data_IF_584505351529
#
_entry.id   IF_584505351529
#
_cell.length_a   1.000
_cell.length_b   1.000
_cell.length_c   1.000
_cell.angle_alpha   90.00
_cell.angle_beta   90.00
_cell.angle_gamma   90.00
#
_symmetry.space_group_name_H-M   'P 1'
#
loop_
_entity.id
_entity.type
_entity.pdbx_description
1 polymer ?
#
# COMPACT_ATOMS: atom_id res chain seq x y z
N UNK A 1 3.92 -10.22 -13.14
CA UNK A 1 2.66 -10.36 -13.10
C UNK A 1 1.58 -9.12 -13.67
N UNK A 2 0.56 -9.22 -13.35
CA UNK A 2 -0.85 -8.41 -13.74
C UNK A 2 -1.50 -8.07 -12.11
N UNK A 3 -2.00 -6.58 -12.16
CA UNK A 3 -2.72 -5.81 -11.13
C UNK A 3 -4.17 -5.61 -12.17
N UNK A 4 -5.46 -6.44 -11.42
CA UNK A 4 -6.68 -6.08 -11.48
C UNK A 4 -7.12 -4.51 -10.95
N UNK A 5 -7.94 -4.03 -11.52
CA UNK A 5 -8.24 -2.70 -11.02
C UNK A 5 -9.52 -2.64 -11.22
N UNK A 6 -10.72 -2.28 -10.22
CA UNK A 6 -12.03 -1.75 -10.61
C UNK A 6 -12.72 -2.55 -11.13
N UNK A 7 -12.72 -3.69 -10.54
CA UNK A 7 -13.13 -4.87 -10.89
C UNK A 7 -15.26 -4.63 -10.11
N UNK A 8 -15.99 -4.36 -11.03
CA UNK A 8 -17.21 -4.01 -11.07
C UNK A 8 -18.55 -4.37 -11.52
N UNK A 9 -19.09 -4.56 -11.35
CA UNK A 9 -20.30 -5.43 -12.18
C UNK A 9 -21.53 -5.68 -11.26
N UNK A 10 -22.49 -5.65 -11.82
CA UNK A 10 -23.72 -6.31 -10.95
C UNK A 10 -24.10 -7.67 -11.56
N UNK A 11 -24.09 -8.11 -10.53
CA UNK A 11 -24.17 -9.92 -10.46
C UNK A 11 -22.96 -10.55 -10.51
N UNK A 12 -23.42 -11.30 -9.30
CA UNK A 12 -21.69 -12.64 -8.87
C UNK A 12 -21.16 -13.76 -10.29
N UNK A 13 -21.95 -14.16 -10.94
CA UNK A 13 -21.96 -14.76 -12.46
C UNK A 13 -21.10 -13.54 -13.52
N UNK A 14 -21.65 -12.86 -13.51
CA UNK A 14 -20.85 -11.53 -14.39
C UNK A 14 -19.52 -11.49 -13.99
N UNK A 15 -19.44 -10.99 -12.91
CA UNK A 15 -17.91 -10.34 -12.23
C UNK A 15 -17.37 -11.89 -12.32
N UNK A 16 -17.75 -12.93 -12.06
CA UNK A 16 -16.75 -14.25 -11.84
C UNK A 16 -16.50 -14.65 -13.52
N UNK A 17 -17.19 -14.34 -14.52
CA UNK A 17 -16.95 -14.36 -15.89
C UNK A 17 -16.22 -13.54 -16.42
N UNK A 18 -15.95 -12.11 -15.78
CA UNK A 18 -15.20 -11.53 -16.02
C UNK A 18 -13.69 -11.72 -15.55
N UNK A 19 -13.48 -12.22 -14.52
CA UNK A 19 -12.51 -12.39 -13.55
C UNK A 19 -11.62 -13.32 -14.33
N UNK A 20 -12.20 -15.28 -14.60
CA UNK A 20 -12.12 -15.66 -15.91
C UNK A 20 -11.20 -15.34 -16.94
N UNK A 21 -12.07 -14.73 -17.33
CA UNK A 21 -11.59 -14.22 -19.08
C UNK A 21 -10.24 -13.43 -19.03
N UNK A 22 -9.92 -12.29 -17.78
CA UNK A 22 -8.75 -11.86 -17.40
C UNK A 22 -7.48 -12.49 -17.09
N UNK A 23 -8.14 -13.40 -16.02
CA UNK A 23 -6.61 -14.05 -15.83
C UNK A 23 -6.41 -15.05 -17.15
N UNK A 24 -7.35 -15.64 -17.98
CA UNK A 24 -7.29 -16.20 -18.67
C UNK A 24 -6.13 -15.31 -20.01
N UNK A 25 -6.76 -14.61 -20.25
CA UNK A 25 -5.62 -13.28 -21.24
C UNK A 25 -4.22 -13.00 -20.44
N UNK A 26 -4.46 -12.92 -19.25
CA UNK A 26 -3.10 -12.65 -18.75
C UNK A 26 -2.33 -13.80 -18.86
N UNK A 27 -2.61 -15.07 -18.56
CA UNK A 27 -2.02 -16.18 -18.54
C UNK A 27 -1.43 -15.97 -20.27
N UNK A 28 -1.97 -16.15 -21.30
CA UNK A 28 -1.56 -16.12 -22.59
C UNK A 28 -0.46 -14.96 -22.99
N UNK A 29 -0.92 -14.29 -22.10
CA UNK A 29 0.32 -12.75 -22.23
C UNK A 29 1.38 -13.29 -21.42
N UNK A 30 1.51 -14.02 -20.91
CA UNK A 30 2.60 -14.82 -20.32
C UNK A 30 2.64 -14.04 -18.91
N UNK A 31 1.65 -13.69 -18.18
CA UNK A 31 1.92 -13.25 -17.20
C UNK A 31 1.70 -14.59 -15.74
N UNK A 32 3.35 -14.70 -14.56
CA UNK A 32 2.93 -15.67 -13.65
C UNK A 32 1.79 -15.68 -12.74
N UNK A 33 1.27 -14.95 -12.52
CA UNK A 33 0.46 -14.04 -11.59
C UNK A 33 -0.49 -13.01 -11.93
N UNK A 34 -1.54 -13.23 -11.07
CA UNK A 34 -2.57 -11.69 -11.14
C UNK A 34 -2.45 -10.99 -9.53
N UNK A 35 -2.47 -10.46 -9.22
CA UNK A 35 -3.18 -9.75 -8.16
C UNK A 35 -4.39 -8.92 -8.11
N UNK A 36 -4.88 -8.40 -6.90
CA UNK A 36 -6.43 -7.71 -6.81
C UNK A 36 -6.05 -7.52 -5.46
N UNK A 37 -6.57 -6.06 -5.08
CA UNK A 37 -7.08 -5.90 -4.16
C UNK A 37 -8.95 -5.76 -4.15
N UNK A 38 -9.51 -6.73 -3.22
CA UNK A 38 -10.84 -6.95 -2.93
C UNK A 38 -11.66 -5.95 -2.40
N UNK A 39 -12.99 -5.29 -2.76
CA UNK A 39 -13.69 -3.70 -2.68
C UNK A 39 -14.26 -4.32 -0.97
N UNK A 40 -14.21 -5.51 -1.13
CA UNK A 40 -15.34 -6.57 0.70
C UNK A 40 -15.26 -7.62 0.50
N UNK A 41 -16.25 -8.46 1.47
CA UNK A 41 -15.96 -9.80 1.23
C UNK A 41 -16.59 -10.48 0.52
N UNK A 42 -17.57 -9.70 0.12
CA UNK A 42 -18.65 -10.94 -0.73
C UNK A 42 -17.42 -10.66 -2.18
N UNK A 43 -16.90 -9.67 -2.62
CA UNK A 43 -16.01 -9.55 -3.71
C UNK A 43 -14.56 -10.73 -3.41
N UNK A 44 -14.35 -10.50 -2.26
CA UNK A 44 -13.25 -11.29 -1.41
C UNK A 44 -13.68 -13.00 -1.41
N UNK A 45 -14.95 -13.69 -1.52
CA UNK A 45 -15.26 -14.59 -1.27
C UNK A 45 -15.39 -15.29 -2.88
N UNK A 46 -15.45 -14.29 -3.62
CA UNK A 46 -15.67 -14.83 -5.38
C UNK A 46 -14.43 -14.89 -5.87
N UNK A 47 -13.56 -14.06 -5.49
CA UNK A 47 -12.07 -14.21 -6.08
C UNK A 47 -11.62 -15.77 -5.28
N UNK A 48 -11.89 -16.10 -4.25
CA UNK A 48 -11.40 -17.24 -3.13
C UNK A 48 -11.99 -18.50 -4.47
N UNK A 49 -13.19 -18.69 -4.58
CA UNK A 49 -13.76 -19.32 -5.31
C UNK A 49 -13.20 -19.54 -6.73
N UNK A 50 -12.46 -18.71 -7.28
CA UNK A 50 -11.88 -18.48 -8.69
C UNK A 50 -10.33 -18.85 -8.49
N UNK A 51 -9.52 -18.98 -7.05
CA UNK A 51 -8.43 -19.96 -7.19
C UNK A 51 -7.27 -18.71 -6.57
N UNK A 52 -8.02 -17.41 -6.20
CA UNK A 52 -7.06 -16.36 -5.38
C UNK A 52 -6.94 -16.67 -4.41
N UNK A 53 -5.94 -16.28 -3.67
CA UNK A 53 -5.58 -16.41 -2.04
C UNK A 53 -5.30 -15.10 -1.37
N UNK A 54 -5.48 -15.13 -0.03
CA UNK A 54 -5.16 -14.14 0.34
C UNK A 54 -3.43 -13.65 0.75
N UNK A 55 -2.68 -13.11 0.37
CA UNK A 55 -1.37 -12.19 0.11
C UNK A 55 -1.23 -10.95 0.65
N UNK A 56 -0.11 -10.42 1.08
CA UNK A 56 0.42 -8.95 1.13
C UNK A 56 -0.48 -8.45 2.31
N UNK A 57 -0.62 -9.60 3.77
CA UNK A 57 -1.29 -8.33 4.74
C UNK A 57 -0.44 -6.93 5.10
N UNK A 58 -1.06 -6.63 5.89
CA UNK A 58 -1.06 -5.61 6.23
C UNK A 58 -1.00 -5.01 8.04
N UNK A 59 -0.43 -4.35 8.75
CA UNK A 59 -0.56 -4.04 10.49
C UNK A 59 -0.75 -2.90 10.29
N UNK A 60 -2.09 -2.46 11.10
CA UNK A 60 -2.44 -1.25 10.81
C UNK A 60 -2.14 -0.96 13.17
N UNK A 61 -1.29 0.32 13.11
CA UNK A 61 -0.89 0.90 14.45
C UNK A 61 -1.09 2.15 14.61
N UNK A 62 -2.22 2.45 15.42
CA UNK A 62 -2.80 3.27 16.26
C UNK A 62 -1.36 4.05 16.89
N UNK A 63 -1.50 5.22 16.91
CA UNK A 63 0.13 6.34 17.65
C UNK A 63 -0.39 7.66 18.40
N UNK A 64 -0.11 7.76 19.40
CA UNK A 64 0.33 9.06 19.44
C UNK A 64 1.41 9.87 19.17
N UNK A 65 1.68 11.05 18.77
CA UNK A 65 2.66 11.26 17.66
C UNK A 65 3.10 12.33 19.02
N UNK A 66 4.33 12.29 19.22
CA UNK A 66 4.94 13.82 20.01
C UNK A 66 5.43 15.06 19.18
N UNK A 67 5.30 16.25 19.76
CA UNK A 67 5.77 17.36 19.29
C UNK A 67 7.43 17.26 19.05
N UNK A 68 8.01 17.60 18.31
CA UNK A 68 9.53 17.97 18.00
C UNK A 68 9.51 18.80 16.85
N UNK A 69 9.93 20.26 17.39
CA UNK A 69 10.31 21.18 16.31
C UNK A 69 11.53 20.91 15.22
N UNK A 70 12.11 19.76 15.77
CA UNK A 70 13.71 19.68 15.08
C UNK A 70 13.45 18.38 14.24
N UNK A 71 12.15 18.01 13.98
CA UNK A 71 12.24 16.59 13.45
C UNK A 71 12.26 17.29 11.84
N UNK A 72 13.38 17.73 11.04
CA UNK A 72 13.03 17.85 9.87
C UNK A 72 12.66 16.63 8.78
N UNK A 73 11.62 17.35 7.72
CA UNK A 73 11.66 16.33 6.80
C UNK A 73 10.57 17.39 5.36
N UNK A 74 11.11 16.76 4.21
CA UNK A 74 10.70 17.25 2.99
C UNK A 74 9.03 17.35 2.97
N UNK A 75 8.37 18.04 2.32
CA UNK A 75 7.02 17.74 1.93
C UNK A 75 6.62 17.96 -0.01
N UNK A 76 5.99 16.88 -0.44
CA UNK A 76 5.77 16.53 -1.66
C UNK A 76 6.77 17.02 -2.82
N UNK A 77 8.13 16.40 -2.41
CA UNK A 77 8.99 16.70 -3.07
C UNK A 77 9.45 15.51 -3.69
N UNK A 78 8.85 14.32 -3.69
CA UNK A 78 9.30 13.16 -4.36
C UNK A 78 8.32 12.88 -5.51
N UNK A 79 9.48 12.44 -6.69
CA UNK A 79 8.70 12.39 -7.88
C UNK A 79 8.26 10.55 -8.13
N UNK A 80 7.05 10.44 -8.69
CA UNK A 80 6.70 9.21 -8.78
C UNK A 80 7.67 7.98 -9.48
N UNK A 81 8.79 8.39 -10.14
CA UNK A 81 10.19 7.68 -10.21
C UNK A 81 10.77 7.49 -9.07
N UNK A 82 11.51 8.44 -8.36
CA UNK A 82 12.29 8.64 -6.73
C UNK A 82 11.51 7.38 -5.83
N UNK A 83 9.72 7.65 -5.92
CA UNK A 83 8.95 6.62 -4.96
C UNK A 83 9.04 5.17 -5.98
N UNK A 84 9.42 5.15 -6.73
CA UNK A 84 9.18 3.68 -7.19
C UNK A 84 11.14 2.66 -6.75
N UNK A 85 11.93 3.81 -7.08
CA UNK A 85 13.65 3.43 -6.40
C UNK A 85 13.09 3.30 -4.71
N UNK A 86 12.62 4.60 -4.26
CA UNK A 86 12.83 4.06 -2.79
C UNK A 86 12.10 3.10 -2.21
N UNK A 87 10.42 2.71 -2.57
CA UNK A 87 10.00 1.41 -2.06
C UNK A 87 10.73 0.55 -2.60
N UNK A 88 11.78 0.27 -4.01
CA UNK A 88 12.11 -0.73 -4.12
C UNK A 88 13.78 -0.97 -3.39
N UNK A 89 14.21 0.19 -2.73
CA UNK A 89 15.25 0.14 -1.69
C UNK A 89 14.76 -0.26 -0.39
N UNK A 90 14.00 -0.06 0.28
CA UNK A 90 13.39 -0.27 1.67
C UNK A 90 12.48 -1.46 1.39
N UNK A 91 11.84 -2.00 0.37
CA UNK A 91 11.44 -2.82 0.33
C UNK A 91 11.83 -4.10 -0.65
N UNK A 92 12.15 -4.62 -1.41
CA UNK A 92 13.01 -5.02 -2.75
C UNK A 92 11.47 -6.25 -2.91
N UNK A 93 10.70 -6.70 -2.00
CA UNK A 93 10.04 -7.79 -2.30
C UNK A 93 8.67 -7.09 -2.52
N UNK A 94 8.18 -5.93 -2.90
CA UNK A 94 7.18 -4.81 -2.67
C UNK A 94 7.14 -5.36 -4.26
N UNK A 95 5.17 -5.34 -4.65
CA UNK A 95 4.74 -5.12 -5.98
C UNK A 95 5.08 -3.88 -6.49
N UNK A 96 5.97 -3.86 -7.41
CA UNK A 96 6.00 -2.46 -8.45
C UNK A 96 5.48 -2.09 -8.91
N UNK A 97 4.79 -1.22 -9.30
CA UNK A 97 3.94 -0.37 -10.41
C UNK A 97 5.21 0.23 -11.31
N UNK A 98 5.52 0.09 -12.57
CA UNK A 98 6.31 0.97 -13.56
C UNK A 98 5.81 3.02 -13.21
N UNK A 99 6.90 3.58 -13.39
CA UNK A 99 6.93 5.18 -12.44
C UNK A 99 5.84 5.67 -13.47
N UNK A 100 5.25 5.48 -14.59
CA UNK A 100 4.10 6.27 -15.30
C UNK A 100 2.80 5.90 -14.48
N UNK A 101 2.39 4.32 -13.91
CA UNK A 101 1.12 3.97 -13.73
C UNK A 101 1.65 4.80 -12.23
N UNK A 102 3.05 4.62 -11.33
CA UNK A 102 2.76 5.04 -10.29
C UNK A 102 2.67 6.82 -10.28
N UNK A 103 2.75 7.47 -11.09
CA UNK A 103 2.44 9.02 -11.24
C UNK A 103 1.05 9.39 -11.59
N UNK A 104 0.08 8.12 -12.17
CA UNK A 104 -1.10 8.41 -11.82
C UNK A 104 -1.77 7.78 -10.63
N UNK A 105 -1.31 7.18 -9.74
CA UNK A 105 -1.66 6.59 -8.37
C UNK A 105 -1.11 7.79 -7.52
N UNK A 106 0.14 8.53 -7.94
CA UNK A 106 0.36 9.94 -6.97
C UNK A 106 -0.14 11.01 -7.35
N UNK A 107 -1.28 11.08 -8.31
CA UNK A 107 -2.15 12.14 -8.75
C UNK A 107 -3.10 11.73 -8.56
N UNK A 108 -3.70 10.61 -8.56
CA UNK A 108 -5.51 10.65 -7.56
C UNK A 108 -4.72 11.14 -5.91
N UNK A 109 -3.97 10.11 -5.39
CA UNK A 109 -3.69 10.38 -4.07
C UNK A 109 -3.64 12.26 -3.51
N UNK A 110 -2.75 12.94 -4.65
CA UNK A 110 -2.63 14.00 -4.31
C UNK A 110 -4.05 14.91 -4.26
N UNK A 111 -4.86 15.16 -5.36
CA UNK A 111 -6.21 15.09 -5.81
C UNK A 111 -7.05 14.62 -4.35
N UNK A 112 -6.94 13.40 -3.87
CA UNK A 112 -7.70 13.49 -2.72
C UNK A 112 -7.33 13.74 -0.93
N UNK A 113 -6.07 14.41 -1.73
CA UNK A 113 -5.41 15.51 -0.05
C UNK A 113 -4.70 14.75 0.26
N UNK A 114 -3.58 13.57 -0.31
CA UNK A 114 -2.53 13.38 0.40
C UNK A 114 -1.19 13.94 0.53
N UNK A 115 -0.92 13.88 1.52
CA UNK A 115 0.58 14.80 1.66
C UNK A 115 1.67 13.46 1.76
N UNK A 116 2.63 13.80 0.76
CA UNK A 116 3.94 12.76 1.21
C UNK A 116 5.03 13.65 1.92
N UNK A 117 5.36 12.84 3.19
CA UNK A 117 6.33 13.42 3.81
C UNK A 117 7.92 12.49 3.89
N UNK A 118 9.13 12.64 3.90
CA UNK A 118 10.34 12.27 3.48
C UNK A 118 11.36 12.61 3.98
N UNK A 119 12.54 12.22 3.92
CA UNK A 119 13.88 12.35 4.49
C UNK A 119 15.12 11.27 4.28
N UNK A 120 16.24 11.47 3.85
CA UNK A 120 17.67 10.71 3.86
C UNK A 120 16.81 8.78 4.15
N UNK A 121 16.38 9.00 5.45
CA UNK A 121 15.77 7.65 6.36
C UNK A 121 14.43 7.20 5.94
N UNK A 122 13.89 7.69 5.25
CA UNK A 122 12.18 7.33 5.23
C UNK A 122 11.53 8.14 4.09
N UNK A 123 10.23 7.53 3.89
CA UNK A 123 8.95 8.63 3.75
C UNK A 123 7.90 7.66 4.40
N UNK A 124 6.81 8.36 4.14
CA UNK A 124 5.37 8.47 4.69
C UNK A 124 4.36 9.17 3.46
N UNK A 125 3.20 8.68 2.76
CA UNK A 125 2.22 9.00 2.28
C UNK A 125 1.00 9.34 3.69
N UNK A 126 0.55 10.30 3.86
CA UNK A 126 -0.87 10.21 4.47
C UNK A 126 -1.58 11.10 4.14
N UNK A 127 -2.70 10.51 4.94
CA UNK A 127 -4.14 12.22 4.73
C UNK A 127 -4.26 12.52 6.39
N UNK A 128 -4.70 14.07 6.52
CA UNK A 128 -4.71 14.16 7.31
C UNK A 128 -6.57 14.71 7.62
N UNK A 129 -7.14 14.02 8.62
CA UNK A 129 -8.58 13.53 8.94
C UNK A 129 -8.86 14.28 10.51
N UNK A 130 -9.34 15.47 11.12
CA UNK A 130 -9.47 15.81 12.24
C UNK A 130 -8.07 15.96 12.65
N UNK A 131 -8.03 15.66 14.07
CA UNK A 131 -6.74 15.43 14.81
C UNK A 131 -6.06 14.36 14.96
N UNK A 132 -5.92 13.63 13.38
CA UNK A 132 -5.40 12.15 13.25
C UNK A 132 -4.74 12.19 11.67
N UNK A 133 -3.48 11.65 11.54
CA UNK A 133 -2.73 11.61 9.83
C UNK A 133 -2.75 9.82 9.87
N UNK A 134 -3.46 9.63 8.93
CA UNK A 134 -3.94 8.44 8.36
C UNK A 134 -2.36 7.95 7.02
N UNK A 135 -1.35 7.65 8.04
CA UNK A 135 -0.34 6.92 6.96
C UNK A 135 -0.78 5.80 6.32
N UNK A 136 -1.15 6.26 4.55
CA UNK A 136 -1.49 4.71 3.86
C UNK A 136 -0.23 4.09 3.68
N UNK A 137 0.88 4.79 3.69
CA UNK A 137 2.51 3.81 3.45
C UNK A 137 3.43 4.19 4.33
N UNK A 138 4.11 3.41 4.98
CA UNK A 138 5.64 4.10 5.85
C UNK A 138 6.57 3.41 5.87
N UNK A 139 7.66 3.78 5.23
CA UNK A 139 8.88 3.03 4.49
C UNK A 139 9.74 3.97 5.32
N UNK A 140 10.79 3.26 5.96
CA UNK A 140 12.13 3.75 6.89
C UNK A 140 13.00 2.81 7.47
N UNK A 141 14.10 3.25 8.03
CA UNK A 141 15.26 2.73 8.03
C UNK A 141 15.21 2.25 9.68
N UNK A 142 14.05 2.09 10.45
CA UNK A 142 13.87 1.81 11.62
C UNK A 142 12.78 2.75 12.33
N UNK A 143 12.68 2.49 13.51
CA UNK A 143 11.45 3.35 14.12
C UNK A 143 11.30 4.49 14.47
N UNK A 144 12.58 5.01 14.78
CA UNK A 144 13.16 6.33 15.29
C UNK A 144 12.92 7.18 13.84
N UNK A 145 13.20 6.54 13.03
CA UNK A 145 13.29 7.15 11.40
C UNK A 145 11.96 7.44 11.02
N UNK A 146 10.89 6.71 11.51
CA UNK A 146 9.78 6.66 11.06
C UNK A 146 8.83 7.71 12.33
N UNK A 147 9.24 7.74 13.65
CA UNK A 147 8.68 8.93 14.20
C UNK A 147 9.09 10.37 13.95
N UNK A 148 10.38 10.33 13.39
CA UNK A 148 10.63 11.71 12.92
C UNK A 148 9.91 11.80 11.94
N UNK A 149 9.33 11.45 10.42
CA UNK A 149 8.70 11.67 9.85
C UNK A 149 7.24 12.15 10.63
N UNK A 150 6.73 11.27 11.34
CA UNK A 150 5.33 11.30 12.09
C UNK A 150 5.14 12.51 12.46
N UNK A 151 6.33 13.11 13.31
CA UNK A 151 6.79 14.19 13.73
C UNK A 151 6.78 15.83 13.37
N UNK A 152 7.73 15.25 12.12
CA UNK A 152 7.51 16.61 10.97
C UNK A 152 6.06 16.92 10.45
N UNK A 153 4.94 15.66 9.95
CA UNK A 153 4.61 15.90 9.74
C UNK A 153 3.60 16.26 11.07
N UNK A 154 3.15 16.13 12.13
CA UNK A 154 2.47 16.93 12.58
C UNK A 154 2.66 18.52 13.10
N UNK A 155 4.11 18.55 13.07
CA UNK A 155 4.64 20.28 12.94
C UNK A 155 3.67 20.58 11.60
N UNK A 156 3.81 20.30 10.76
CA UNK A 156 2.92 20.63 9.58
C UNK A 156 1.39 21.32 9.50
N UNK A 157 0.71 19.71 10.44
CA UNK A 157 -0.71 19.78 10.42
C UNK A 157 -1.04 20.63 11.75
N UNK A 158 -0.43 21.37 12.61
CA UNK A 158 -0.40 21.87 13.48
C UNK A 158 -1.86 21.52 14.82
N UNK A 159 -2.85 20.78 14.63
CA UNK A 159 -3.64 20.56 15.54
C UNK A 159 -3.70 19.27 15.34
N UNK A 160 -2.98 18.00 14.73
CA UNK A 160 -2.87 16.77 14.87
C UNK A 160 -2.07 16.57 15.94
N UNK A 161 -2.51 15.33 17.50
CA UNK A 161 -1.94 14.92 18.13
C UNK A 161 -2.01 13.23 17.94
N UNK A 162 -2.59 12.31 16.81
CA UNK A 162 -2.55 10.91 16.81
C UNK A 162 -1.85 10.59 15.43
N UNK A 163 -1.66 9.42 15.06
CA UNK A 163 -1.22 8.70 13.47
C UNK A 163 -1.66 7.58 13.90
N UNK A 164 -2.29 7.14 12.74
CA UNK A 164 -2.93 5.65 12.49
C UNK A 164 -1.52 5.34 11.49
N UNK A 165 -0.88 4.27 11.36
CA UNK A 165 0.53 4.24 10.34
C UNK A 165 -0.08 2.39 9.85
N UNK A 166 0.26 2.57 8.53
CA UNK A 166 -0.20 1.19 7.70
C UNK A 166 1.17 0.85 7.14
N UNK A 167 1.66 -0.81 8.03
CA UNK A 167 2.51 -0.87 7.02
C UNK A 167 2.78 -2.50 6.79
N UNK A 168 3.57 -3.47 5.98
CA UNK A 168 3.22 -4.73 5.17
C UNK A 168 3.37 -5.35 6.79
N UNK A 169 2.96 -6.04 7.23
CA UNK A 169 2.97 -7.17 8.40
C UNK A 169 3.94 -7.82 8.42
N UNK A 170 5.52 -8.23 7.29
CA UNK A 170 6.54 -8.56 7.69
C UNK A 170 7.78 -7.19 7.98
N UNK A 171 7.13 -6.04 7.57
CA UNK A 171 8.04 -4.94 7.82
C UNK A 171 8.73 -4.74 9.22
N UNK A 172 9.96 -4.78 9.31
CA UNK A 172 10.63 -4.34 10.84
C UNK A 172 10.18 -3.04 11.59
N UNK A 173 9.21 -2.54 10.81
CA UNK A 173 9.21 -1.43 11.63
C UNK A 173 7.69 -1.47 12.97
N UNK A 174 8.17 -1.25 14.04
CA UNK A 174 7.31 -1.27 15.17
C UNK A 174 6.82 -2.55 15.43
N UNK A 175 7.59 -3.57 15.27
CA UNK A 175 7.50 -5.27 15.54
C UNK A 175 6.20 -5.26 16.77
N UNK A 176 5.75 -6.30 16.51
CA UNK A 176 4.79 -7.27 17.61
C UNK A 176 3.77 -6.08 18.26
N UNK A 177 3.54 -4.62 17.43
CA UNK A 177 2.14 -4.21 17.26
C UNK A 177 1.87 -3.68 16.14
N UNK A 178 0.15 -3.10 16.22
CA UNK A 178 -0.42 -3.02 15.35
C UNK A 178 -1.41 -4.60 15.33
N UNK A 179 -2.48 -3.86 14.55
CA UNK A 179 -3.84 -5.30 14.44
C UNK A 179 -3.36 -5.54 12.84
N UNK A 180 -3.35 -6.91 12.47
CA UNK A 180 -3.15 -7.57 11.20
C UNK A 180 -4.63 -7.23 10.56
N UNK A 181 -4.61 -7.07 9.25
CA UNK A 181 -5.57 -7.01 7.74
C UNK A 181 -4.89 -7.88 7.05
N UNK A 182 -5.68 -8.47 6.17
CA UNK A 182 -6.04 -9.10 4.48
C UNK A 182 -6.28 -7.83 4.05
N UNK A 183 -5.48 -7.29 3.10
CA UNK A 183 -5.27 -6.81 2.00
C UNK A 183 -5.61 -6.86 0.61
N UNK A 184 -4.42 -7.81 0.24
CA UNK A 184 -4.49 -8.06 -1.00
C UNK A 184 -4.79 -9.96 -1.31
N UNK A 185 -5.32 -9.86 -2.37
CA UNK A 185 -5.14 -11.70 -3.20
C UNK A 185 -3.95 -11.44 -3.89
N UNK A 186 -3.90 -12.67 -4.55
CA UNK A 186 -3.10 -13.52 -5.66
C UNK A 186 -3.50 -14.51 -6.07
N UNK A 187 -3.67 -14.63 -7.31
CA UNK A 187 -3.42 -16.28 -8.03
C UNK A 187 -2.56 -16.57 -8.60
N UNK A 188 -1.81 -17.81 -8.83
CA UNK A 188 -1.04 -17.57 -9.46
C UNK A 188 -1.06 -18.23 -11.01
N UNK A 189 -0.71 -17.91 -12.16
CA UNK A 189 -1.05 -18.83 -13.66
C UNK A 189 0.38 -19.45 -13.86
N UNK A 190 1.37 -19.44 -13.42
CA UNK A 190 2.14 -20.14 -13.37
C UNK A 190 2.91 -20.44 -12.36
N UNK A 191 4.10 -20.64 -12.19
CA UNK A 191 4.72 -22.10 -11.29
C UNK A 191 4.73 -20.89 -9.76
N UNK A 192 4.36 -21.21 -8.74
CA UNK A 192 3.80 -20.72 -7.28
C UNK A 192 5.22 -20.60 -6.97
N UNK A 193 5.57 -19.24 -6.16
CA UNK A 193 6.52 -18.38 -4.99
C UNK A 193 6.18 -18.22 -3.55
N UNK A 194 6.85 -18.17 -2.96
CA UNK A 194 6.69 -17.48 -1.57
C UNK A 194 6.39 -15.72 -1.77
N UNK A 195 5.06 -15.32 -0.77
CA UNK A 195 4.65 -14.25 -0.86
C UNK A 195 4.51 -14.04 0.62
N UNK A 196 4.75 -14.88 1.22
CA UNK A 196 4.76 -14.55 2.95
C UNK A 196 5.15 -12.82 3.30
N UNK A 197 6.80 -12.91 2.82
CA UNK A 197 6.84 -11.80 2.99
C UNK A 197 6.67 -10.01 2.04
N UNK A 198 6.19 -10.82 1.24
CA UNK A 198 6.05 -9.48 -0.11
C UNK A 198 5.07 -8.66 0.63
N UNK A 199 4.84 -7.73 0.36
CA UNK A 199 4.40 -5.95 0.52
C UNK A 199 3.37 -5.64 -1.19
N UNK A 200 2.48 -5.03 -0.53
CA UNK A 200 1.69 -4.18 -1.76
C UNK A 200 0.66 -3.30 -1.02
N UNK A 201 1.02 -2.18 -1.86
CA UNK A 201 0.35 -0.56 -1.50
C UNK A 201 0.20 -0.36 -2.86
N UNK A 202 -0.07 1.45 -2.65
CA UNK A 202 -0.45 2.49 -3.49
C UNK A 202 -0.65 1.74 -4.84
N UNK A 203 -1.78 1.00 -4.65
CA UNK A 203 -2.69 0.32 -5.88
C UNK A 203 -3.60 1.53 -6.09
N UNK A 204 -4.10 1.35 -7.14
CA UNK A 204 -5.53 2.02 -7.28
C UNK A 204 -6.52 1.29 -6.70
N UNK A 205 -7.49 2.43 -5.50
CA UNK A 205 -8.46 1.61 -4.93
C UNK A 205 -10.06 1.85 -5.79
#
# INVERSE_FOLDING_TARGET
GTYLYGLCGEGSLILAGLVDHLCTQQKLKGAGFVVVVPSGNEQAALLQDKGFQWAFPLRCLPREVDRNLWSQAEFDTVTAKKLCELRARFWPDTVQLPPEQMAVVLGDLYSSGATLVSNDNGYGIYFRKEDTLYFVEMMATGDRAAEILMEAAREKEVIVEKAVITVGAAQNLFLGEGTRQDYGMIRFEGEPFDVSESYMRLMLD
#
